data_IF_974510678487
#
_entry.id   IF_974510678487
#
_cell.length_a   1.000
_cell.length_b   1.000
_cell.length_c   1.000
_cell.angle_alpha   90.00
_cell.angle_beta   90.00
_cell.angle_gamma   90.00
#
_symmetry.space_group_name_H-M   'P 1'
#
loop_
_entity.id
_entity.type
_entity.pdbx_description
1 polymer ?
#
# COMPACT_ATOMS: atom_id res chain seq x y z
N UNK A 1 58.78 -1.39 -15.70
CA UNK A 1 57.65 -0.35 -16.11
C UNK A 1 57.66 0.62 -14.49
N UNK A 2 58.39 1.84 -14.96
CA UNK A 2 58.26 2.40 -13.90
C UNK A 2 56.88 3.30 -12.82
N UNK A 3 56.93 2.28 -12.20
CA UNK A 3 55.76 2.37 -11.31
C UNK A 3 55.56 4.49 -10.59
N UNK A 4 57.02 4.67 -10.22
CA UNK A 4 56.88 6.17 -9.85
C UNK A 4 56.11 7.35 -10.82
N UNK A 5 55.71 6.92 -12.06
CA UNK A 5 55.51 7.91 -13.32
C UNK A 5 53.96 7.56 -13.26
N UNK A 6 53.85 6.71 -12.88
CA UNK A 6 52.08 6.27 -12.90
C UNK A 6 51.54 6.82 -11.69
N UNK A 7 52.13 6.76 -10.45
CA UNK A 7 51.45 7.39 -9.25
C UNK A 7 51.47 9.66 -9.34
N UNK A 8 52.67 9.62 -9.86
CA UNK A 8 52.71 11.04 -9.76
C UNK A 8 51.21 11.60 -11.19
N UNK A 9 50.94 11.20 -12.53
CA UNK A 9 49.55 11.29 -13.03
C UNK A 9 48.61 11.36 -12.12
N UNK A 10 47.99 10.16 -11.39
CA UNK A 10 47.52 10.26 -10.93
C UNK A 10 46.78 11.25 -9.69
N UNK A 11 48.29 11.84 -9.13
CA UNK A 11 48.07 12.87 -7.71
C UNK A 11 47.63 14.05 -8.75
N UNK A 12 48.41 14.50 -9.73
CA UNK A 12 48.15 15.52 -10.75
C UNK A 12 46.42 15.72 -10.95
N UNK A 13 46.27 14.44 -11.86
CA UNK A 13 44.41 14.33 -12.01
C UNK A 13 43.77 14.58 -10.80
N UNK A 14 43.91 14.19 -9.42
CA UNK A 14 43.52 14.49 -8.49
C UNK A 14 43.13 15.87 -7.73
N UNK A 15 44.24 16.60 -8.33
CA UNK A 15 44.33 18.02 -7.90
C UNK A 15 43.47 18.78 -8.85
N UNK A 16 43.98 18.84 -10.31
CA UNK A 16 43.01 19.29 -10.87
C UNK A 16 41.25 19.13 -11.12
N UNK A 17 41.34 18.01 -10.18
CA UNK A 17 39.21 17.47 -10.14
C UNK A 17 39.00 18.33 -9.27
N UNK A 18 39.88 19.38 -7.76
CA UNK A 18 39.58 19.49 -6.93
C UNK A 18 39.94 20.92 -6.81
N UNK A 19 40.90 21.51 -7.57
CA UNK A 19 41.03 23.15 -7.93
C UNK A 19 39.41 23.51 -9.18
N UNK A 20 39.19 22.39 -9.83
CA UNK A 20 38.04 23.09 -10.35
C UNK A 20 36.63 22.58 -9.76
N UNK A 21 36.47 22.09 -9.17
CA UNK A 21 35.51 21.79 -7.94
C UNK A 21 35.20 23.29 -7.22
N UNK A 22 36.34 23.70 -6.43
CA UNK A 22 36.79 25.03 -6.09
C UNK A 22 36.55 26.06 -6.90
N UNK A 23 36.45 26.46 -8.23
CA UNK A 23 36.13 27.38 -8.75
C UNK A 23 35.00 27.57 -9.11
N UNK A 24 34.34 26.34 -9.54
CA UNK A 24 32.63 26.55 -9.58
C UNK A 24 31.89 26.75 -8.47
N UNK A 25 32.49 27.16 -7.33
CA UNK A 25 31.55 27.62 -6.55
C UNK A 25 31.60 28.87 -6.24
N UNK A 26 31.55 29.87 -6.99
CA UNK A 26 30.41 31.36 -6.66
C UNK A 26 29.19 31.01 -6.34
N UNK A 27 29.27 31.38 -4.78
CA UNK A 27 28.12 31.47 -4.04
C UNK A 27 26.83 32.78 -5.03
N UNK A 28 26.07 31.11 -5.56
CA UNK A 28 24.78 32.00 -6.13
C UNK A 28 24.61 33.21 -4.96
N UNK A 29 23.95 34.44 -5.39
CA UNK A 29 23.42 35.29 -4.57
C UNK A 29 21.84 34.66 -4.47
N UNK A 30 21.90 34.34 -3.00
CA UNK A 30 20.39 34.30 -2.69
C UNK A 30 19.42 35.09 -2.48
N UNK A 31 18.69 34.69 -3.93
CA UNK A 31 17.14 35.21 -3.83
C UNK A 31 16.32 34.96 -2.50
N UNK A 32 16.41 36.07 -1.87
CA UNK A 32 15.67 36.18 -0.73
C UNK A 32 14.02 35.27 -1.24
N UNK A 33 13.72 34.33 -1.14
CA UNK A 33 12.25 34.22 -0.87
C UNK A 33 11.13 35.26 -1.09
N UNK A 34 10.15 34.98 -2.18
CA UNK A 34 9.51 35.33 -2.37
C UNK A 34 8.58 35.56 -0.99
N UNK A 35 8.05 35.82 -0.09
CA UNK A 35 6.77 35.53 0.60
C UNK A 35 5.55 34.75 -0.13
N UNK A 36 5.72 33.28 -0.53
CA UNK A 36 4.71 32.50 -0.90
C UNK A 36 3.17 32.73 0.02
N UNK A 37 2.25 33.10 -0.60
CA UNK A 37 0.42 33.05 -0.11
C UNK A 37 1.06 32.01 0.81
N UNK A 38 0.51 32.04 1.79
CA UNK A 38 0.23 31.32 3.19
C UNK A 38 -1.43 30.18 1.96
N UNK A 39 -0.95 29.44 1.75
CA UNK A 39 -1.86 28.85 1.37
C UNK A 39 -3.40 28.53 2.90
N UNK A 40 -4.25 29.14 1.90
CA UNK A 40 -5.37 28.87 2.72
C UNK A 40 -5.52 28.01 4.46
N UNK A 41 -5.26 27.92 5.49
CA UNK A 41 -5.19 27.44 6.25
C UNK A 41 -6.90 25.77 6.16
N UNK A 42 -6.55 24.87 5.44
CA UNK A 42 -7.71 23.88 5.65
C UNK A 42 -7.68 23.81 7.21
N UNK A 43 -9.24 23.64 7.69
CA UNK A 43 -9.58 23.18 8.76
C UNK A 43 -9.18 21.82 8.55
N UNK A 44 -8.39 21.43 9.70
CA UNK A 44 -8.14 19.46 9.73
C UNK A 44 -9.44 18.80 9.87
N UNK A 45 -9.43 18.56 8.63
CA UNK A 45 -11.03 17.75 8.24
C UNK A 45 -10.75 16.47 9.29
N UNK A 46 -11.96 16.31 9.93
CA UNK A 46 -12.18 15.73 10.74
C UNK A 46 -11.94 14.20 10.84
N UNK A 47 -11.31 13.26 11.51
CA UNK A 47 -10.72 12.11 11.21
C UNK A 47 -11.81 11.00 11.00
N UNK A 48 -12.21 10.39 10.01
CA UNK A 48 -13.33 9.07 9.88
C UNK A 48 -13.19 8.34 10.84
N UNK A 49 -14.25 8.29 11.64
CA UNK A 49 -14.39 6.73 12.36
C UNK A 49 -13.84 5.37 11.59
N UNK A 50 -13.98 4.41 12.31
CA UNK A 50 -14.07 3.15 11.13
C UNK A 50 -15.07 2.47 10.32
N UNK A 51 -16.18 3.32 11.19
CA UNK A 51 -17.43 3.18 10.60
C UNK A 51 -17.76 3.88 9.52
N UNK A 52 -17.24 4.87 9.41
CA UNK A 52 -17.52 6.29 8.49
C UNK A 52 -16.93 5.94 7.33
N UNK A 53 -16.07 5.05 7.81
CA UNK A 53 -14.96 4.81 6.46
C UNK A 53 -15.51 3.49 5.74
N UNK A 54 -16.22 2.67 6.52
CA UNK A 54 -17.12 1.59 5.85
C UNK A 54 -18.41 2.29 5.17
N UNK A 55 -18.81 3.01 5.81
CA UNK A 55 -19.88 4.05 5.05
C UNK A 55 -19.82 4.09 3.82
N UNK A 56 -18.82 5.03 3.60
CA UNK A 56 -17.99 5.45 2.43
C UNK A 56 -17.88 4.84 1.54
N UNK A 57 -16.74 3.95 2.26
CA UNK A 57 -16.89 2.82 1.00
C UNK A 57 -17.71 2.08 0.32
N UNK A 58 -18.70 1.36 0.91
CA UNK A 58 -19.86 1.45 0.94
C UNK A 58 -20.73 1.84 -0.33
N UNK A 59 -20.74 3.26 0.56
CA UNK A 59 -21.43 4.68 -0.88
C UNK A 59 -20.98 4.42 -2.28
N UNK A 60 -19.53 4.04 -1.66
CA UNK A 60 -18.53 4.16 -3.61
C UNK A 60 -19.09 2.92 -3.99
N UNK A 61 -19.11 1.63 -3.00
CA UNK A 61 -19.24 0.67 -3.92
C UNK A 61 -20.56 0.15 -4.87
N UNK A 62 -21.48 0.47 -4.12
CA UNK A 62 -22.96 0.59 -4.66
C UNK A 62 -23.13 1.63 -4.98
N UNK A 63 -22.68 2.79 -5.75
CA UNK A 63 -22.92 3.48 -6.86
C UNK A 63 -22.11 3.18 -8.16
N UNK A 64 -21.26 2.74 -7.93
CA UNK A 64 -19.85 2.97 -8.88
C UNK A 64 -19.68 1.39 -9.55
N UNK A 65 -20.32 0.18 -8.61
CA UNK A 65 -19.92 -1.10 -8.82
C UNK A 65 -21.29 -1.56 -9.07
N UNK A 66 -22.18 -1.04 -9.61
CA UNK A 66 -23.51 -1.79 -9.94
C UNK A 66 -23.78 -3.01 -10.32
N UNK A 67 -22.67 -3.31 -11.30
CA UNK A 67 -22.77 -4.93 -12.18
C UNK A 67 -22.35 -6.13 -10.82
N UNK A 68 -21.75 -5.86 -9.45
CA UNK A 68 -21.55 -6.45 -8.50
C UNK A 68 -22.35 -6.42 -7.11
N UNK A 69 -22.46 -8.12 -6.54
CA UNK A 69 -23.22 -7.89 -5.58
C UNK A 69 -22.38 -7.44 -4.39
N UNK A 70 -22.57 -6.78 -3.22
CA UNK A 70 -21.58 -6.42 -2.54
C UNK A 70 -21.82 -7.43 -1.23
N UNK A 71 -21.19 -8.18 -0.28
CA UNK A 71 -21.61 -8.50 1.18
C UNK A 71 -20.31 -7.93 1.62
N UNK A 72 -20.53 -7.61 2.94
CA UNK A 72 -20.08 -7.03 3.92
C UNK A 72 -19.61 -8.01 5.37
N UNK A 73 -18.21 -7.60 5.67
CA UNK A 73 -17.96 -8.50 6.72
C UNK A 73 -17.82 -9.86 6.71
N UNK A 74 -17.33 -10.69 6.01
CA UNK A 74 -17.71 -12.14 5.28
C UNK A 74 -16.39 -12.94 5.88
N UNK A 75 -16.73 -14.01 6.80
CA UNK A 75 -15.43 -14.55 7.38
C UNK A 75 -14.79 -15.02 6.36
N UNK A 76 -13.31 -15.13 6.41
CA UNK A 76 -12.21 -15.66 5.52
C UNK A 76 -13.23 -17.49 4.85
N UNK A 77 -13.24 -17.93 6.55
CA UNK A 77 -13.73 -19.48 5.79
C UNK A 77 -15.38 -19.42 5.24
N UNK A 78 -15.91 -18.72 5.29
CA UNK A 78 -16.82 -18.64 4.31
C UNK A 78 -16.95 -18.33 2.74
N UNK A 79 -15.86 -18.14 2.48
CA UNK A 79 -15.43 -18.11 1.28
C UNK A 79 -14.29 -19.32 0.88
N UNK A 80 -13.49 -19.68 1.65
CA UNK A 80 -13.01 -20.92 1.14
C UNK A 80 -13.40 -22.05 1.13
N UNK A 81 -14.36 -22.23 1.82
CA UNK A 81 -15.39 -23.17 1.81
C UNK A 81 -14.53 -24.75 2.13
N UNK A 82 -14.58 -25.87 1.49
CA UNK A 82 -13.89 -26.72 2.18
C UNK A 82 -12.40 -27.09 1.33
N UNK A 83 -11.67 -25.68 0.65
CA UNK A 83 -10.05 -25.80 1.09
C UNK A 83 -9.43 -26.03 2.20
N UNK A 84 -8.46 -26.38 1.87
CA UNK A 84 -7.27 -26.89 3.36
C UNK A 84 -7.35 -25.40 4.09
N UNK A 85 -7.73 -25.57 5.28
CA UNK A 85 -8.11 -24.79 6.18
C UNK A 85 -6.45 -23.68 6.37
N UNK A 86 -5.32 -25.12 6.28
CA UNK A 86 -3.80 -24.74 7.15
C UNK A 86 -3.24 -24.55 5.45
N UNK A 87 -1.95 -23.59 6.30
CA UNK A 87 -1.19 -22.94 5.42
C UNK A 87 -0.05 -22.77 6.16
N UNK A 88 1.45 -22.96 5.84
CA UNK A 88 1.95 -22.27 6.47
C UNK A 88 2.98 -20.63 5.77
N UNK A 89 2.94 -19.94 6.62
CA UNK A 89 3.12 -18.76 6.32
C UNK A 89 4.36 -18.03 6.13
N UNK A 90 5.41 -18.75 6.96
CA UNK A 90 6.73 -18.46 6.95
C UNK A 90 7.62 -19.63 6.82
N UNK A 91 8.49 -19.47 5.57
CA UNK A 91 9.25 -20.38 5.30
C UNK A 91 10.72 -20.94 6.71
N UNK A 92 10.79 -19.86 7.49
CA UNK A 92 11.69 -19.87 8.39
C UNK A 92 11.23 -20.39 9.66
N UNK A 93 9.73 -20.51 10.12
CA UNK A 93 9.41 -21.32 10.98
C UNK A 93 8.13 -22.24 10.67
N UNK A 94 8.81 -23.38 9.89
CA UNK A 94 7.91 -24.51 9.19
C UNK A 94 6.87 -25.27 9.65
N UNK A 95 6.98 -24.46 11.43
CA UNK A 95 5.80 -25.59 12.11
C UNK A 95 4.61 -24.40 12.56
N UNK A 96 4.79 -23.45 12.03
CA UNK A 96 3.87 -22.41 12.42
C UNK A 96 2.86 -22.63 11.13
N UNK A 97 1.89 -23.00 11.32
CA UNK A 97 0.24 -22.92 10.74
C UNK A 97 -0.80 -21.79 11.21
N UNK A 98 -0.99 -21.43 9.78
CA UNK A 98 -2.32 -20.44 10.08
C UNK A 98 -3.50 -21.08 9.77
N UNK A 99 -4.50 -20.68 10.39
CA UNK A 99 -5.97 -21.43 9.95
C UNK A 99 -7.02 -20.14 9.80
N UNK A 100 -7.87 -20.44 8.27
CA UNK A 100 -8.47 -19.14 8.03
C UNK A 100 -9.45 -18.90 9.03
N UNK A 101 -9.90 -19.58 10.06
CA UNK A 101 -10.43 -19.16 10.98
C UNK A 101 -9.73 -17.81 11.96
N UNK A 102 -8.43 -17.96 11.65
CA UNK A 102 -7.88 -16.81 12.03
C UNK A 102 -7.82 -15.57 11.06
N UNK A 103 -8.39 -15.46 10.52
CA UNK A 103 -8.14 -14.35 9.26
C UNK A 103 -9.13 -12.92 9.60
N UNK A 104 -8.82 -11.84 9.18
CA UNK A 104 -9.68 -10.85 9.71
C UNK A 104 -10.84 -11.16 8.27
N UNK A 105 -11.87 -10.81 8.80
CA UNK A 105 -12.85 -10.87 7.82
C UNK A 105 -12.72 -10.12 6.93
N UNK A 106 -13.30 -10.42 5.89
CA UNK A 106 -13.23 -9.10 4.42
C UNK A 106 -14.20 -8.17 4.63
N UNK A 107 -13.51 -7.12 4.60
CA UNK A 107 -14.67 -5.93 4.71
C UNK A 107 -15.53 -5.94 3.67
N UNK A 108 -15.32 -5.97 2.54
CA UNK A 108 -16.28 -6.23 1.01
C UNK A 108 -15.75 -7.41 0.64
N UNK A 109 -16.88 -8.09 0.02
CA UNK A 109 -16.86 -9.11 -0.96
C UNK A 109 -17.66 -8.29 -2.32
N UNK A 110 -16.98 -8.65 -3.27
CA UNK A 110 -17.83 -8.72 -4.69
C UNK A 110 -18.00 -9.79 -5.50
N UNK A 111 -19.24 -9.89 -5.82
CA UNK A 111 -19.98 -11.01 -6.44
C UNK A 111 -20.20 -10.77 -7.58
N UNK A 112 -20.25 -11.65 -8.77
CA UNK A 112 -21.23 -11.55 -10.01
C UNK A 112 -20.99 -12.86 -10.02
N UNK A 113 -22.71 -12.96 -10.66
CA UNK A 113 -23.68 -14.14 -10.99
C UNK A 113 -23.40 -14.97 -9.71
N UNK A 114 -23.18 -14.78 -8.23
CA UNK A 114 -23.15 -15.77 -7.63
C UNK A 114 -21.96 -16.34 -6.61
N UNK A 115 -20.62 -15.47 -7.90
CA UNK A 115 -19.20 -15.98 -7.87
C UNK A 115 -18.56 -14.45 -6.97
N UNK A 116 -18.00 -14.94 -5.86
CA UNK A 116 -16.72 -13.65 -5.69
C UNK A 116 -15.76 -13.58 -6.76
N UNK A 117 -15.61 -12.13 -6.80
CA UNK A 117 -14.92 -12.32 -7.83
C UNK A 117 -13.67 -11.16 -7.50
N UNK A 118 -13.64 -10.46 -6.05
CA UNK A 118 -12.36 -9.71 -5.51
C UNK A 118 -13.29 -9.06 -4.39
N UNK A 119 -12.04 -9.02 -3.35
CA UNK A 119 -12.20 -8.47 -1.67
C UNK A 119 -11.66 -7.14 -1.65
N UNK A 120 -12.16 -6.30 -0.74
CA UNK A 120 -11.86 -5.10 -0.82
C UNK A 120 -11.51 -5.27 0.86
N UNK A 121 -10.69 -4.87 1.62
CA UNK A 121 -10.13 -4.47 2.63
C UNK A 121 -10.19 -3.34 3.55
N UNK A 122 -10.48 -3.01 4.72
CA UNK A 122 -9.81 -1.93 5.46
C UNK A 122 -9.14 -2.41 6.62
N UNK A 123 -8.58 -1.56 6.35
CA UNK A 123 -7.54 -1.53 7.81
C UNK A 123 -6.82 -0.21 8.35
N UNK A 124 -6.75 -0.54 9.36
CA UNK A 124 -5.86 0.86 10.86
C UNK A 124 -4.71 0.86 10.48
N UNK A 125 -3.89 0.30 9.91
CA UNK A 125 -2.56 0.31 9.52
C UNK A 125 -1.61 -1.08 10.72
N UNK A 126 -0.17 -0.61 10.98
CA UNK A 126 0.59 -1.19 11.47
C UNK A 126 0.88 -2.39 12.38
N UNK A 127 -0.33 -2.63 13.48
CA UNK A 127 0.40 -3.56 14.44
C UNK A 127 0.24 -4.72 13.89
N UNK A 128 1.20 -5.40 14.69
CA UNK A 128 1.54 -6.79 14.87
C UNK A 128 0.65 -8.29 14.23
N UNK A 129 -0.03 -7.78 14.98
CA UNK A 129 -1.50 -8.92 15.02
C UNK A 129 -2.88 -8.46 13.71
N UNK A 130 -2.66 -7.41 13.85
CA UNK A 130 -3.47 -6.78 13.03
C UNK A 130 -2.96 -7.31 11.12
N UNK A 131 -1.71 -7.01 11.52
CA UNK A 131 -1.09 -7.59 10.36
C UNK A 131 -1.21 -9.13 10.31
N UNK A 132 -0.83 -9.69 10.69
CA UNK A 132 -1.01 -11.31 10.62
C UNK A 132 -2.46 -11.85 10.62
N UNK A 133 -3.14 -11.22 10.65
CA UNK A 133 -4.89 -11.28 10.59
C UNK A 133 -4.93 -11.21 9.60
N UNK A 134 -4.55 -9.89 8.53
CA UNK A 134 -5.09 -9.27 7.42
C UNK A 134 -4.00 -10.09 6.15
N UNK A 135 -2.52 -10.74 6.63
CA UNK A 135 -1.68 -11.41 6.22
C UNK A 135 -2.76 -12.56 5.90
N UNK A 136 -3.29 -13.47 6.77
CA UNK A 136 -4.05 -14.90 6.70
C UNK A 136 -5.09 -14.27 5.63
N UNK A 137 -5.70 -13.04 5.71
CA UNK A 137 -7.10 -13.72 5.13
C UNK A 137 -6.47 -13.08 3.45
N UNK A 138 -5.37 -12.19 2.99
CA UNK A 138 -4.95 -12.11 1.88
C UNK A 138 -4.72 -13.38 1.11
N UNK A 139 -3.61 -14.23 2.15
CA UNK A 139 -2.77 -15.32 1.50
C UNK A 139 -4.36 -16.36 0.67
N UNK A 140 -5.76 -16.54 1.70
CA UNK A 140 -6.38 -17.05 1.41
C UNK A 140 -7.30 -16.84 0.30
N UNK A 141 -7.31 -15.44 0.22
CA UNK A 141 -8.13 -14.72 -0.98
C UNK A 141 -6.74 -15.04 -2.20
N UNK A 142 -5.60 -15.11 -2.31
CA UNK A 142 -5.01 -15.76 -3.22
C UNK A 142 -5.06 -16.57 -3.63
N UNK A 143 -5.07 -17.71 -2.89
CA UNK A 143 -5.45 -19.33 -2.87
C UNK A 143 -7.23 -19.59 -3.80
N UNK A 144 -7.75 -18.25 -3.65
CA UNK A 144 -9.34 -18.78 -4.62
C UNK A 144 -8.96 -18.13 -5.70
N UNK A 145 -7.78 -17.17 -5.74
CA UNK A 145 -7.69 -15.98 -7.29
C UNK A 145 -8.09 -15.26 -7.21
N UNK A 146 -8.57 -14.33 -5.93
CA UNK A 146 -8.99 -13.62 -5.85
C UNK A 146 -8.43 -12.19 -5.57
N UNK A 147 -8.80 -11.27 -6.60
CA UNK A 147 -7.74 -9.96 -5.98
C UNK A 147 -7.90 -9.34 -4.67
N UNK A 148 -7.15 -9.25 -4.15
CA UNK A 148 -6.94 -8.66 -2.34
C UNK A 148 -6.40 -7.47 -2.84
N UNK A 149 -7.59 -6.23 -2.54
CA UNK A 149 -7.40 -4.68 -2.45
C UNK A 149 -7.86 -3.93 -1.28
N UNK A 150 -6.34 -4.15 -0.28
CA UNK A 150 -6.48 -3.60 1.17
C UNK A 150 -6.41 -1.58 0.40
N UNK A 151 -6.84 -1.09 1.60
CA UNK A 151 -6.83 0.14 1.31
C UNK A 151 -6.87 0.50 3.40
N UNK A 152 -6.12 1.29 3.57
CA UNK A 152 -5.94 1.86 4.93
C UNK A 152 -6.21 3.22 5.39
N UNK A 153 -7.20 2.97 6.34
CA UNK A 153 -7.91 4.22 6.90
C UNK A 153 -6.91 5.40 7.49
N UNK A 154 -5.63 5.31 7.38
CA UNK A 154 -4.66 6.74 7.68
C UNK A 154 -4.25 7.17 6.94
N UNK A 155 -4.34 6.67 5.08
CA UNK A 155 -4.26 7.31 4.14
C UNK A 155 -5.35 8.25 3.20
N UNK A 156 -5.15 9.17 2.69
CA UNK A 156 -6.08 9.88 1.46
C UNK A 156 -7.00 8.86 1.02
N UNK A 157 -8.32 8.23 1.21
CA UNK A 157 -8.90 7.22 -0.18
C UNK A 157 -9.57 8.40 -0.22
N UNK A 158 -9.23 9.22 -1.58
CA UNK A 158 -10.26 9.93 -2.11
C UNK A 158 -11.31 8.67 -3.30
N UNK A 159 -11.76 9.61 -3.38
CA UNK A 159 -13.00 8.99 -4.00
C UNK A 159 -12.41 8.09 -5.73
N UNK A 160 -12.25 8.79 -6.59
CA UNK A 160 -11.35 9.02 -7.68
C UNK A 160 -10.70 7.73 -7.97
N UNK A 161 -9.80 7.87 -6.62
CA UNK A 161 -8.29 7.03 -6.57
C UNK A 161 -8.88 5.16 -5.88
N UNK A 162 -10.24 5.67 -5.21
CA UNK A 162 -10.87 4.37 -4.69
C UNK A 162 -11.35 3.94 -5.93
N UNK A 163 -11.99 4.16 -6.85
CA UNK A 163 -12.79 4.16 -8.12
C UNK A 163 -11.65 3.29 -8.49
N UNK A 164 -10.57 3.66 -8.80
CA UNK A 164 -9.92 3.92 -10.13
C UNK A 164 -8.87 2.38 -9.61
N UNK A 165 -8.28 2.30 -8.61
CA UNK A 165 -7.79 1.01 -7.60
C UNK A 165 -8.80 -0.15 -7.92
N UNK A 166 -9.97 0.46 -7.27
CA UNK A 166 -10.78 -1.54 -7.64
C UNK A 166 -10.72 -1.64 -9.23
N UNK A 167 -10.96 -0.70 -9.98
CA UNK A 167 -11.63 -1.05 -11.18
C UNK A 167 -10.06 -1.68 -11.72
N UNK A 168 -9.09 -1.44 -11.55
CA UNK A 168 -7.90 -1.97 -11.77
C UNK A 168 -7.66 -3.36 -11.74
N UNK A 169 -8.19 -3.87 -10.74
CA UNK A 169 -8.22 -5.36 -9.72
C UNK A 169 -9.11 -6.16 -10.42
N UNK A 170 -10.21 -5.33 -11.06
CA UNK A 170 -11.33 -6.15 -11.17
C UNK A 170 -11.18 -6.59 -12.95
N UNK A 171 -10.23 -5.64 -13.91
CA UNK A 171 -10.32 -6.43 -15.16
C UNK A 171 -8.86 -7.06 -15.42
#
# INVERSE_FOLDING_TARGET
MDFGKIFSKVVDIAKDYIDNQQKSAQPARQAQPTPRPAAPEREPEKEKTPEEWVDYFREILKSEFQLYDIRENVAVTDLVGFVSDEFQLYTTRPYQVYKAEWGQPFTFVLEQNGKAVGVVMLGKGHSHDENVKYLIARVYAEKLNLPYINFYTQMPNERNYVIGRIRKFLN
#
